data_IF_699614642484
#
_entry.id   IF_699614642484
#
_cell.length_a   1.000
_cell.length_b   1.000
_cell.length_c   1.000
_cell.angle_alpha   90.00
_cell.angle_beta   90.00
_cell.angle_gamma   90.00
#
_symmetry.space_group_name_H-M   'P 1'
#
loop_
_entity.id
_entity.type
_entity.pdbx_description
1 polymer ?
#
# COMPACT_ATOMS: atom_id res chain seq x y z
N UNK A 1 -31.49 -30.09 -57.10
CA UNK A 1 -32.50 -30.36 -55.59
C UNK A 1 -31.54 -30.77 -54.71
N UNK A 2 -31.05 -29.70 -53.67
CA UNK A 2 -30.06 -29.94 -52.35
C UNK A 2 -30.45 -29.59 -51.44
N UNK A 3 -31.02 -30.39 -50.68
CA UNK A 3 -31.97 -30.12 -49.53
C UNK A 3 -30.72 -29.35 -48.40
N UNK A 4 -31.94 -28.19 -47.78
CA UNK A 4 -31.03 -27.69 -46.46
C UNK A 4 -30.95 -28.48 -45.37
N UNK A 5 -30.03 -28.21 -44.70
CA UNK A 5 -29.98 -29.03 -43.38
C UNK A 5 -30.27 -27.95 -42.38
N UNK A 6 -31.32 -28.10 -41.34
CA UNK A 6 -31.64 -26.85 -40.16
C UNK A 6 -30.68 -26.44 -39.26
N UNK A 7 -30.29 -25.27 -38.94
CA UNK A 7 -28.94 -24.73 -37.95
C UNK A 7 -30.01 -25.23 -37.06
N UNK A 8 -29.64 -25.50 -35.45
CA UNK A 8 -29.95 -25.54 -34.86
C UNK A 8 -29.71 -24.01 -33.68
N UNK A 9 -30.32 -23.62 -33.27
CA UNK A 9 -30.04 -22.73 -32.14
C UNK A 9 -29.08 -22.41 -31.11
N UNK A 10 -27.85 -21.62 -31.30
CA UNK A 10 -26.76 -21.82 -30.12
C UNK A 10 -27.34 -21.26 -29.33
N UNK A 11 -26.68 -21.89 -28.20
CA UNK A 11 -27.58 -22.50 -26.94
C UNK A 11 -27.04 -20.95 -25.82
N UNK A 12 -27.99 -20.20 -25.59
CA UNK A 12 -27.36 -19.10 -24.59
C UNK A 12 -25.91 -19.20 -23.51
N UNK A 13 -25.54 -18.45 -23.01
CA UNK A 13 -24.61 -18.61 -21.76
C UNK A 13 -25.64 -18.71 -20.92
N UNK A 14 -25.52 -19.88 -20.10
CA UNK A 14 -25.86 -20.10 -18.64
C UNK A 14 -25.22 -19.14 -17.60
N UNK A 15 -25.94 -18.35 -16.78
CA UNK A 15 -25.39 -17.15 -16.01
C UNK A 15 -24.63 -18.06 -15.01
N UNK A 16 -23.65 -17.60 -14.43
CA UNK A 16 -22.72 -18.06 -13.87
C UNK A 16 -23.77 -18.08 -12.00
N UNK A 17 -24.29 -19.15 -11.94
CA UNK A 17 -24.81 -19.12 -10.79
C UNK A 17 -23.65 -18.92 -9.45
N UNK A 18 -23.63 -17.48 -8.67
CA UNK A 18 -22.68 -17.20 -7.59
C UNK A 18 -22.91 -18.67 -6.40
N UNK A 19 -21.65 -19.14 -6.42
CA UNK A 19 -21.45 -20.42 -5.63
C UNK A 19 -21.79 -20.04 -4.11
N UNK A 20 -22.93 -20.81 -3.66
CA UNK A 20 -23.39 -20.06 -2.52
C UNK A 20 -22.09 -20.07 -1.02
N UNK A 21 -21.97 -19.23 -0.60
CA UNK A 21 -20.99 -19.07 0.61
C UNK A 21 -21.12 -20.75 1.45
N UNK A 22 -19.56 -21.44 1.48
CA UNK A 22 -19.64 -22.67 2.09
C UNK A 22 -19.61 -22.54 3.16
N UNK A 23 -20.41 -23.98 4.26
CA UNK A 23 -20.73 -22.95 5.96
C UNK A 23 -18.99 -23.40 6.31
N UNK A 24 -19.01 -22.90 7.04
CA UNK A 24 -17.73 -22.32 7.88
C UNK A 24 -17.09 -23.37 8.21
N UNK A 25 -16.03 -23.93 8.39
CA UNK A 25 -15.69 -25.37 9.05
C UNK A 25 -15.49 -25.81 10.53
N UNK A 26 -15.43 -26.18 11.31
CA UNK A 26 -15.42 -26.04 12.68
C UNK A 26 -14.61 -25.25 13.83
N UNK A 27 -13.74 -25.49 12.78
CA UNK A 27 -12.01 -24.64 13.67
C UNK A 27 -12.23 -23.18 13.31
N UNK A 28 -13.00 -22.83 12.41
CA UNK A 28 -13.65 -21.20 12.13
C UNK A 28 -14.41 -20.67 12.76
N UNK A 29 -15.65 -21.61 13.09
CA UNK A 29 -16.56 -21.24 14.07
C UNK A 29 -15.77 -21.10 15.18
N UNK A 30 -15.23 -22.04 15.79
CA UNK A 30 -14.53 -22.09 16.98
C UNK A 30 -13.70 -20.59 17.52
N UNK A 31 -12.77 -20.11 16.23
CA UNK A 31 -12.09 -18.97 16.36
C UNK A 31 -13.02 -17.88 16.39
N UNK A 32 -13.99 -17.55 15.55
CA UNK A 32 -15.20 -16.76 15.40
C UNK A 32 -15.70 -16.30 16.92
N UNK A 33 -16.03 -17.55 17.16
CA UNK A 33 -16.35 -17.72 18.28
C UNK A 33 -16.19 -16.92 19.48
N UNK A 34 -14.28 -17.40 19.86
CA UNK A 34 -13.03 -16.71 20.72
C UNK A 34 -13.46 -15.56 20.64
N UNK A 35 -12.71 -15.02 19.48
CA UNK A 35 -12.78 -13.84 18.86
C UNK A 35 -13.96 -13.19 19.56
N UNK A 36 -15.29 -13.68 19.54
CA UNK A 36 -16.50 -12.99 19.76
C UNK A 36 -16.79 -12.29 20.93
N UNK A 37 -16.13 -13.34 22.25
CA UNK A 37 -16.16 -13.77 23.13
C UNK A 37 -15.05 -13.03 24.63
N UNK A 38 -13.88 -12.94 23.40
CA UNK A 38 -12.62 -11.57 23.64
C UNK A 38 -13.15 -10.73 23.37
N UNK A 39 -13.64 -10.27 22.67
CA UNK A 39 -13.54 -8.54 21.75
C UNK A 39 -15.09 -8.22 22.35
N UNK A 40 -16.44 -8.44 22.09
CA UNK A 40 -17.40 -8.01 22.56
C UNK A 40 -17.41 -8.08 23.86
N UNK A 41 -17.80 -9.97 23.97
CA UNK A 41 -18.00 -9.92 25.63
C UNK A 41 -17.46 -9.57 26.69
N UNK A 42 -16.02 -9.10 26.44
CA UNK A 42 -15.12 -9.00 27.29
C UNK A 42 -14.47 -9.98 28.25
N UNK A 43 -14.78 -11.51 27.80
CA UNK A 43 -13.85 -12.39 28.43
C UNK A 43 -12.36 -12.59 28.29
N UNK A 44 -11.98 -12.80 29.49
CA UNK A 44 -10.51 -13.50 29.93
C UNK A 44 -9.78 -14.84 29.15
N UNK A 45 -9.21 -15.15 28.68
CA UNK A 45 -8.54 -15.94 27.69
C UNK A 45 -9.26 -17.41 28.53
N UNK A 46 -8.81 -17.86 29.90
CA UNK A 46 -8.88 -18.82 31.26
C UNK A 46 -10.31 -18.89 30.71
N UNK A 47 -11.70 -18.02 31.27
CA UNK A 47 -13.10 -18.01 30.63
C UNK A 47 -13.49 -18.75 29.57
N UNK A 48 -12.41 -17.82 28.70
CA UNK A 48 -12.80 -18.48 27.00
C UNK A 48 -12.30 -19.99 26.82
N UNK A 49 -11.21 -20.49 26.86
CA UNK A 49 -10.76 -21.45 27.04
C UNK A 49 -12.24 -23.10 27.97
N UNK A 50 -12.61 -22.60 29.08
CA UNK A 50 -13.36 -23.13 29.77
C UNK A 50 -14.63 -23.49 29.10
N UNK A 51 -15.11 -22.55 28.68
CA UNK A 51 -16.38 -22.07 28.09
C UNK A 51 -16.30 -23.07 26.37
N UNK A 52 -15.34 -22.95 25.68
CA UNK A 52 -14.87 -23.62 24.49
C UNK A 52 -14.39 -24.84 24.75
N UNK A 53 -13.98 -25.37 25.77
CA UNK A 53 -13.54 -27.06 25.87
C UNK A 53 -11.56 -26.47 25.04
N UNK A 54 -11.12 -25.96 25.67
CA UNK A 54 -9.99 -26.03 24.58
C UNK A 54 -8.97 -25.26 25.68
N UNK A 55 -7.55 -25.67 25.44
CA UNK A 55 -6.36 -25.25 25.98
C UNK A 55 -6.43 -23.85 25.76
N UNK A 56 -6.15 -22.89 26.98
CA UNK A 56 -5.43 -21.31 26.64
C UNK A 56 -4.61 -21.05 25.52
N UNK A 57 -3.67 -21.70 25.69
CA UNK A 57 -2.85 -21.37 24.05
C UNK A 57 -3.33 -21.41 23.11
N UNK A 58 -4.77 -22.34 22.96
CA UNK A 58 -5.22 -22.64 21.73
C UNK A 58 -6.20 -21.30 21.20
N UNK A 59 -6.68 -20.68 22.48
CA UNK A 59 -7.47 -19.64 22.55
C UNK A 59 -6.44 -18.49 22.51
N UNK A 60 -5.30 -18.29 22.94
CA UNK A 60 -4.25 -17.37 21.96
C UNK A 60 -4.05 -17.18 21.01
N UNK A 61 -3.56 -18.58 20.10
CA UNK A 61 -3.52 -18.97 18.94
C UNK A 61 -4.59 -18.41 17.83
N UNK A 62 -5.62 -18.65 18.37
CA UNK A 62 -7.36 -18.14 17.64
C UNK A 62 -7.77 -16.95 17.75
N UNK A 63 -7.00 -16.15 18.73
CA UNK A 63 -7.27 -14.71 18.54
C UNK A 63 -5.95 -13.94 17.61
N UNK A 64 -5.17 -14.41 17.59
CA UNK A 64 -4.29 -14.23 16.94
C UNK A 64 -4.45 -14.23 15.24
N UNK A 65 -5.11 -15.62 14.85
CA UNK A 65 -5.24 -15.80 13.68
C UNK A 65 -6.73 -15.53 13.00
N UNK A 66 -7.64 -14.96 13.87
CA UNK A 66 -8.79 -14.24 13.68
C UNK A 66 -7.81 -12.95 13.35
N UNK A 67 -7.30 -12.32 14.04
CA UNK A 67 -6.79 -10.77 13.60
C UNK A 67 -6.07 -11.25 12.08
N UNK A 68 -5.04 -12.06 11.63
CA UNK A 68 -4.42 -12.32 11.05
C UNK A 68 -5.49 -12.91 9.71
N UNK A 69 -6.45 -12.83 10.05
CA UNK A 69 -7.26 -13.40 8.93
C UNK A 69 -8.31 -12.01 8.42
N UNK A 70 -7.99 -11.61 9.40
CA UNK A 70 -9.26 -9.67 8.99
C UNK A 70 -10.49 -10.46 9.70
N UNK A 71 -10.68 -11.16 10.64
CA UNK A 71 -11.93 -11.28 11.11
C UNK A 71 -12.38 -10.74 12.20
N UNK A 72 -11.31 -9.55 12.38
CA UNK A 72 -11.86 -8.89 14.21
C UNK A 72 -10.71 -7.94 13.17
N UNK A 73 -11.50 -6.73 13.61
CA UNK A 73 -10.83 -5.29 13.57
C UNK A 73 -10.96 -4.22 14.27
N UNK A 74 -9.47 -3.87 14.95
CA UNK A 74 -9.61 -2.99 16.26
C UNK A 74 -9.40 -1.68 15.61
N UNK A 75 -10.55 -0.75 15.83
CA UNK A 75 -9.93 0.84 15.23
C UNK A 75 -9.80 1.53 16.68
N UNK A 76 -8.90 2.03 17.11
CA UNK A 76 -8.66 3.31 18.11
C UNK A 76 -9.03 4.54 17.38
N UNK A 77 -10.40 5.24 17.97
CA UNK A 77 -10.99 6.52 18.33
C UNK A 77 -9.12 7.53 18.27
N UNK A 78 -8.47 8.39 17.71
CA UNK A 78 -7.40 9.29 17.91
C UNK A 78 -8.12 9.29 18.96
N UNK A 79 -6.89 9.54 20.06
CA UNK A 79 -6.83 10.65 20.76
C UNK A 79 -5.91 12.00 20.46
N UNK A 80 -6.66 12.67 19.19
CA UNK A 80 -5.95 13.66 18.62
C UNK A 80 -5.52 14.99 19.56
N UNK A 81 -5.39 15.09 21.03
CA UNK A 81 -5.20 16.07 21.93
C UNK A 81 -3.46 15.67 21.92
N UNK A 82 -3.06 15.04 21.97
CA UNK A 82 -1.25 14.89 22.35
C UNK A 82 -0.57 14.74 21.57
N UNK A 83 -0.26 14.45 20.01
CA UNK A 83 0.24 14.54 18.88
C UNK A 83 -0.09 15.45 17.75
N UNK A 84 -1.14 16.56 18.02
CA UNK A 84 -1.81 17.56 17.42
C UNK A 84 -0.85 18.79 17.45
N UNK A 85 0.24 18.68 18.28
CA UNK A 85 1.26 19.65 18.11
C UNK A 85 2.18 19.16 18.03
N UNK A 86 2.56 18.05 17.35
CA UNK A 86 3.59 17.59 16.29
C UNK A 86 3.13 17.33 14.81
N UNK A 87 1.74 17.31 14.90
CA UNK A 87 1.19 17.14 13.08
C UNK A 87 1.12 18.62 13.20
N UNK A 88 1.09 19.48 13.90
CA UNK A 88 1.09 21.07 13.44
C UNK A 88 2.41 21.48 13.20
N UNK A 89 3.05 20.80 13.81
CA UNK A 89 4.87 21.41 13.73
C UNK A 89 5.02 20.84 12.59
N UNK A 90 4.86 19.58 11.73
CA UNK A 90 5.02 19.22 10.30
C UNK A 90 4.20 19.47 9.39
N UNK A 91 3.32 20.18 9.78
CA UNK A 91 2.67 21.10 8.32
C UNK A 91 3.58 22.16 8.06
N UNK A 92 3.92 23.03 9.09
CA UNK A 92 4.52 24.18 9.05
C UNK A 92 5.87 23.98 8.54
N UNK A 93 6.55 23.29 8.91
CA UNK A 93 8.07 23.02 8.62
C UNK A 93 7.78 22.37 7.29
N UNK A 94 7.24 22.00 6.85
CA UNK A 94 7.37 20.91 5.44
C UNK A 94 6.05 21.37 4.50
N UNK A 95 5.39 22.39 4.48
CA UNK A 95 4.56 22.84 3.74
C UNK A 95 3.34 21.75 3.43
N UNK A 96 2.80 21.29 4.44
CA UNK A 96 1.71 20.02 4.35
C UNK A 96 0.53 21.20 4.73
N UNK A 97 -0.72 19.92 4.37
CA UNK A 97 -2.28 20.55 4.47
C UNK A 97 -2.57 19.96 5.58
N UNK A 98 -2.01 18.67 5.78
CA UNK A 98 -2.39 17.47 6.64
C UNK A 98 -0.67 16.90 7.33
N UNK A 99 -0.39 16.78 8.13
CA UNK A 99 0.07 15.42 8.81
C UNK A 99 -0.73 14.77 10.45
N UNK A 100 -0.43 13.03 9.90
CA UNK A 100 -0.95 12.01 10.64
C UNK A 100 0.07 11.66 11.45
N UNK A 101 0.44 11.50 12.88
CA UNK A 101 1.31 11.31 13.43
C UNK A 101 0.76 9.90 14.11
N UNK A 102 1.34 8.73 13.62
CA UNK A 102 1.15 7.38 14.36
C UNK A 102 1.72 7.21 15.98
N UNK A 103 1.38 6.95 16.86
CA UNK A 103 1.93 6.63 18.12
C UNK A 103 2.93 5.26 18.38
N UNK A 104 3.93 5.37 18.48
CA UNK A 104 4.54 4.39 19.27
C UNK A 104 4.79 3.60 20.11
N UNK A 105 4.58 2.66 20.48
CA UNK A 105 4.75 1.78 22.13
C UNK A 105 6.37 2.14 22.58
N UNK A 106 7.21 2.18 21.78
CA UNK A 106 8.50 2.97 21.79
C UNK A 106 9.09 3.20 20.84
N UNK A 107 10.10 3.86 20.52
CA UNK A 107 10.85 4.75 20.26
C UNK A 107 11.80 4.02 18.85
N UNK A 108 11.90 2.60 19.39
CA UNK A 108 12.67 1.55 18.66
C UNK A 108 12.27 0.28 17.91
N UNK A 109 10.46 0.93 17.80
CA UNK A 109 9.38 -0.22 17.34
C UNK A 109 9.71 0.20 15.92
N UNK A 110 8.97 -1.17 15.15
CA UNK A 110 8.70 -1.30 13.94
C UNK A 110 7.41 -0.30 12.97
N UNK A 111 7.56 1.26 12.94
CA UNK A 111 6.17 1.75 12.55
C UNK A 111 5.43 1.06 11.68
N UNK A 112 5.94 0.01 10.82
CA UNK A 112 5.25 -0.20 9.49
C UNK A 112 3.72 -0.63 9.89
N UNK A 113 3.31 -0.95 10.82
CA UNK A 113 1.93 -1.62 11.59
C UNK A 113 1.25 -0.30 11.84
N UNK A 114 1.88 0.62 12.74
CA UNK A 114 1.30 1.78 13.19
C UNK A 114 0.95 2.77 12.34
N UNK A 115 1.81 3.08 11.17
CA UNK A 115 1.64 3.77 10.08
C UNK A 115 0.74 3.33 9.12
N UNK A 116 0.45 2.13 8.74
CA UNK A 116 -0.22 1.14 8.07
C UNK A 116 -1.69 1.38 8.78
N UNK A 117 -2.19 1.66 10.05
CA UNK A 117 -3.24 1.57 10.56
C UNK A 117 -4.10 3.28 10.05
N UNK A 118 -2.99 4.02 10.62
CA UNK A 118 -3.19 5.40 10.41
C UNK A 118 -4.01 5.69 8.72
N UNK A 119 -2.83 5.33 8.07
CA UNK A 119 -3.11 5.17 6.26
C UNK A 119 -4.42 4.82 6.44
N UNK A 120 -4.54 3.42 6.74
CA UNK A 120 -5.91 2.72 6.17
C UNK A 120 -7.18 3.44 6.20
N UNK A 121 -7.26 4.31 8.34
CA UNK A 121 -8.20 5.12 8.50
C UNK A 121 -8.35 6.19 7.24
N UNK A 122 -7.14 6.75 7.19
CA UNK A 122 -7.15 8.06 6.46
C UNK A 122 -7.66 7.57 4.75
N UNK A 123 -6.73 6.89 4.50
CA UNK A 123 -7.52 6.49 2.96
C UNK A 123 -8.44 6.57 2.84
N UNK A 124 -9.48 5.50 3.63
CA UNK A 124 -10.75 5.19 3.62
C UNK A 124 -11.93 6.42 3.64
N UNK A 125 -11.36 7.41 4.67
CA UNK A 125 -11.82 8.81 4.55
C UNK A 125 -11.85 9.55 3.14
N UNK A 126 -10.77 9.69 3.01
CA UNK A 126 -10.51 10.06 1.28
C UNK A 126 -10.85 9.57 0.06
N UNK A 127 -11.70 8.41 0.32
CA UNK A 127 -12.19 8.33 -0.50
C UNK A 127 -13.66 8.54 -1.15
N UNK A 128 -13.82 8.91 -2.56
CA UNK A 128 -14.95 9.28 -3.13
C UNK A 128 -15.42 8.63 -4.18
N UNK A 129 -16.53 8.67 -4.76
CA UNK A 129 -17.43 8.14 -6.14
C UNK A 129 -16.49 8.76 -6.95
N UNK A 130 -16.10 7.99 -8.48
CA UNK A 130 -16.03 8.33 -9.66
C UNK A 130 -14.15 8.61 -9.50
N UNK A 131 -14.27 8.31 -8.21
CA UNK A 131 -12.47 8.70 -7.40
C UNK A 131 -11.58 7.83 -8.51
N UNK A 132 -10.52 8.58 -9.28
CA UNK A 132 -8.89 7.88 -9.43
C UNK A 132 -7.77 7.74 -8.60
N UNK A 133 -7.46 7.04 -8.15
CA UNK A 133 -6.46 7.11 -7.20
C UNK A 133 -5.32 6.13 -7.71
N UNK A 134 -4.09 6.74 -7.85
CA UNK A 134 -2.72 5.83 -7.70
C UNK A 134 -1.82 5.33 -6.71
N UNK A 135 -2.02 3.89 -6.80
CA UNK A 135 -1.10 3.53 -5.51
C UNK A 135 0.12 2.93 -5.77
N UNK A 136 1.32 3.24 -5.03
CA UNK A 136 2.35 2.65 -5.04
C UNK A 136 2.62 1.62 -4.34
N UNK A 137 3.43 1.30 -3.79
CA UNK A 137 3.82 -0.25 -3.08
C UNK A 137 4.84 -0.16 -1.78
N UNK A 138 5.01 -1.30 -1.03
CA UNK A 138 5.86 -1.67 -0.10
C UNK A 138 4.83 -2.30 0.92
N UNK A 139 5.41 -2.43 2.37
CA UNK A 139 4.92 -2.67 3.53
C UNK A 139 4.07 -1.87 4.05
N UNK A 140 4.74 -0.70 4.61
CA UNK A 140 3.69 0.20 5.04
C UNK A 140 2.39 0.11 4.40
N UNK A 141 2.19 0.11 3.07
CA UNK A 141 1.05 0.30 2.35
C UNK A 141 0.11 -0.93 2.33
N UNK A 142 0.83 -1.79 2.36
CA UNK A 142 0.43 -3.35 2.41
C UNK A 142 -0.28 -3.47 3.32
N UNK A 143 0.03 -3.20 5.00
CA UNK A 143 -0.52 -2.70 6.19
C UNK A 143 -1.38 -2.08 6.44
N UNK A 144 -1.75 -1.42 5.65
CA UNK A 144 -3.33 -0.21 5.33
C UNK A 144 -4.25 -1.57 5.12
N UNK A 145 -4.22 -1.93 4.31
CA UNK A 145 -4.98 -3.35 4.13
C UNK A 145 -6.13 -3.60 5.20
N UNK A 146 -5.68 -3.90 6.30
CA UNK A 146 -6.40 -4.56 7.18
C UNK A 146 -7.26 -3.33 8.10
N UNK A 147 -6.60 -2.10 7.64
CA UNK A 147 -7.54 -0.78 8.64
C UNK A 147 -8.10 -0.34 7.19
N UNK A 148 -8.76 -1.15 6.48
CA UNK A 148 -9.62 -0.43 5.34
C UNK A 148 -10.92 -0.25 5.77
N UNK A 149 -11.39 1.16 5.95
CA UNK A 149 -13.25 0.47 6.38
C UNK A 149 -14.08 0.78 5.02
N UNK A 150 -14.97 -0.60 5.20
CA UNK A 150 -15.99 -0.80 4.31
C UNK A 150 -16.66 0.53 3.88
N UNK A 151 -17.07 0.57 2.53
CA UNK A 151 -17.46 1.79 1.94
C UNK A 151 -18.38 1.09 0.82
N UNK A 152 -19.36 1.59 0.56
CA UNK A 152 -19.74 1.70 -0.96
C UNK A 152 -19.55 2.66 -1.81
N UNK A 153 -18.70 2.60 -2.94
CA UNK A 153 -18.66 3.46 -4.06
C UNK A 153 -18.20 2.88 -4.95
N UNK A 154 -19.01 4.52 -5.73
CA UNK A 154 -19.05 3.70 -7.35
C UNK A 154 -18.25 4.23 -8.29
N UNK A 155 -17.54 3.92 -8.94
CA UNK A 155 -16.78 4.65 -10.20
C UNK A 155 -15.32 4.56 -9.43
N UNK A 156 -15.16 4.00 -8.51
CA UNK A 156 -13.94 4.23 -8.39
C UNK A 156 -12.81 3.47 -8.95
N UNK A 157 -11.49 4.03 -9.49
CA UNK A 157 -10.53 3.48 -10.20
C UNK A 157 -9.30 3.46 -9.74
N UNK A 158 -8.44 2.29 -9.26
CA UNK A 158 -6.96 2.15 -8.82
C UNK A 158 -6.46 2.03 -10.21
N UNK A 159 -5.06 2.69 -10.10
CA UNK A 159 -3.91 2.57 -10.89
C UNK A 159 -2.52 2.43 -9.69
N UNK A 160 -2.25 1.20 -10.51
CA UNK A 160 -0.82 0.74 -10.14
C UNK A 160 0.83 1.19 -10.50
N UNK A 161 0.60 2.60 -9.56
CA UNK A 161 1.98 3.84 -10.11
C UNK A 161 3.21 2.65 -10.73
N UNK A 162 3.47 1.28 -10.52
CA UNK A 162 5.18 0.84 -10.92
C UNK A 162 4.56 -0.97 -11.41
N UNK A 163 5.60 -1.04 -11.71
CA UNK A 163 5.43 -2.06 -13.09
C UNK A 163 5.69 -3.34 -11.78
N UNK A 164 5.20 -4.38 -11.85
CA UNK A 164 5.77 -5.95 -10.99
C UNK A 164 7.18 -6.28 -10.70
N UNK A 165 7.55 -7.68 -9.93
CA UNK A 165 8.71 -8.04 -9.81
C UNK A 165 8.50 -9.23 -10.28
N UNK A 166 9.43 -10.50 -10.33
CA UNK A 166 9.29 -11.48 -11.26
C UNK A 166 9.01 -12.48 -10.16
N UNK A 167 9.99 -12.29 -8.78
CA UNK A 167 10.18 -13.49 -7.97
C UNK A 167 9.50 -11.68 -6.37
N UNK A 168 9.25 -12.54 -5.62
CA UNK A 168 8.79 -11.94 -4.51
C UNK A 168 7.93 -12.85 -3.45
N UNK A 169 8.61 -12.81 -1.82
CA UNK A 169 8.16 -13.29 -0.97
C UNK A 169 6.94 -12.96 -0.28
N UNK A 170 7.09 -11.40 -0.25
CA UNK A 170 5.66 -10.99 0.88
C UNK A 170 5.58 -9.54 0.07
N UNK A 171 6.08 -9.00 -0.60
CA UNK A 171 5.69 -7.99 -1.26
C UNK A 171 6.16 -7.46 -3.06
N UNK A 172 4.83 -7.70 -3.47
CA UNK A 172 4.96 -7.38 -5.08
C UNK A 172 4.15 -5.80 -5.33
N UNK A 173 4.48 -5.62 -5.85
CA UNK A 173 3.87 -3.87 -6.09
C UNK A 173 2.66 -4.19 -6.68
N UNK A 174 2.77 -5.21 -7.58
CA UNK A 174 0.67 -5.03 -7.91
C UNK A 174 -0.04 -6.01 -7.11
N UNK A 175 0.28 -6.36 -5.73
CA UNK A 175 -0.21 -6.98 -4.57
C UNK A 175 -1.17 -6.03 -4.01
N UNK A 176 -0.77 -5.02 -3.38
CA UNK A 176 -1.76 -3.60 -2.67
C UNK A 176 -2.47 -3.02 -3.88
N UNK A 177 -2.11 -2.25 -4.55
CA UNK A 177 -3.74 -2.01 -5.32
C UNK A 177 -4.66 -3.20 -6.18
N UNK A 178 -3.95 -4.34 -6.23
CA UNK A 178 -5.05 -5.13 -6.39
C UNK A 178 -6.41 -5.73 -5.50
N UNK A 179 -5.39 -5.49 -3.96
CA UNK A 179 -6.12 -6.17 -2.98
C UNK A 179 -6.79 -4.75 -2.49
N UNK A 180 -6.48 -3.50 -2.28
CA UNK A 180 -7.32 -2.30 -2.80
C UNK A 180 -8.44 -2.40 -3.31
N UNK A 181 -8.67 -2.25 -5.05
CA UNK A 181 -9.37 -2.56 -5.48
C UNK A 181 -10.50 -3.74 -5.19
N UNK A 182 -10.20 -5.17 -4.86
CA UNK A 182 -11.07 -5.54 -4.19
C UNK A 182 -11.67 -5.26 -2.86
N UNK A 183 -10.98 -4.38 -1.89
CA UNK A 183 -11.88 -4.52 -1.33
C UNK A 183 -13.12 -3.42 -1.27
N UNK A 184 -13.08 -2.67 -2.45
CA UNK A 184 -14.09 -1.47 -2.59
C UNK A 184 -14.41 -1.97 -4.22
N UNK A 185 -14.67 -2.80 -4.41
CA UNK A 185 -15.43 -3.24 -5.79
C UNK A 185 -14.49 -2.13 -6.71
N UNK A 186 -13.58 -2.20 -7.09
CA UNK A 186 -13.39 -0.88 -7.56
C UNK A 186 -12.59 -1.52 -9.37
N UNK A 187 -12.82 -0.98 -10.42
CA UNK A 187 -11.54 -1.06 -11.69
C UNK A 187 -10.09 -1.03 -11.03
N UNK A 188 -9.15 -1.66 -11.59
CA UNK A 188 -7.68 -1.98 -11.21
C UNK A 188 -7.14 -2.48 -12.28
N UNK A 189 -6.38 -1.02 -12.75
CA UNK A 189 -5.21 -0.94 -13.68
C UNK A 189 -3.79 -0.81 -13.35
N UNK A 190 -3.35 -2.09 -13.92
CA UNK A 190 -2.01 -2.40 -13.83
C UNK A 190 -0.87 -2.28 -14.98
N UNK A 191 0.29 -1.77 -14.13
CA UNK A 191 1.24 -1.73 -15.27
C UNK A 191 1.63 -2.78 -15.51
N UNK A 192 1.39 -4.00 -16.72
CA UNK A 192 1.53 -5.36 -17.40
C UNK A 192 2.89 -5.49 -17.16
N UNK A 193 4.27 -5.00 -16.71
CA UNK A 193 5.74 -5.08 -17.11
C UNK A 193 6.46 -4.96 -15.91
N UNK A 194 7.58 -5.60 -15.72
CA UNK A 194 8.68 -5.65 -14.45
C UNK A 194 9.00 -4.34 -14.51
N UNK A 195 9.37 -3.71 -13.10
CA UNK A 195 9.07 -2.84 -12.44
C UNK A 195 10.54 -1.85 -12.92
N UNK A 196 11.61 -3.06 -13.48
CA UNK A 196 12.41 -2.54 -14.32
C UNK A 196 12.99 -3.36 -15.33
N UNK A 197 13.31 -3.19 -16.53
CA UNK A 197 13.84 -3.24 -18.05
C UNK A 197 15.23 -2.65 -18.00
N UNK A 198 15.50 -3.50 -19.12
CA UNK A 198 16.73 -3.87 -19.52
C UNK A 198 17.51 -2.38 -20.32
N UNK A 199 16.48 -1.67 -20.72
CA UNK A 199 17.08 -0.74 -21.51
C UNK A 199 15.56 0.45 -21.43
N UNK A 200 16.02 1.61 -21.52
CA UNK A 200 14.67 3.10 -22.23
C UNK A 200 13.89 2.46 -23.39
N UNK A 201 14.76 1.98 -24.53
CA UNK A 201 14.30 1.06 -25.48
C UNK A 201 13.22 0.53 -25.41
N UNK A 202 13.41 -0.66 -24.72
CA UNK A 202 12.35 -1.16 -24.21
C UNK A 202 11.29 -0.99 -23.27
N UNK A 203 11.58 0.36 -22.51
CA UNK A 203 10.94 0.99 -21.59
C UNK A 203 9.61 1.70 -22.99
N UNK A 204 10.25 2.24 -23.88
CA UNK A 204 9.41 2.98 -24.60
C UNK A 204 8.76 2.14 -25.89
N UNK A 205 8.94 0.80 -26.12
CA UNK A 205 8.37 -0.41 -26.92
C UNK A 205 7.36 -0.39 -26.08
N UNK A 206 7.27 -0.66 -24.60
CA UNK A 206 6.07 -1.31 -24.24
C UNK A 206 5.70 -0.34 -23.75
N UNK A 207 5.78 0.61 -23.46
CA UNK A 207 4.49 2.35 -23.49
C UNK A 207 3.72 2.05 -25.09
N UNK A 208 4.50 2.41 -25.81
CA UNK A 208 4.09 2.85 -27.38
C UNK A 208 3.61 1.83 -28.28
N UNK A 209 3.90 0.90 -28.00
CA UNK A 209 3.79 -0.09 -28.96
C UNK A 209 3.33 -1.31 -28.32
N UNK A 210 2.92 -1.37 -26.57
CA UNK A 210 2.68 -2.73 -26.55
C UNK A 210 0.98 -2.49 -25.53
N UNK A 211 0.45 -1.62 -25.77
CA UNK A 211 -0.72 -0.91 -25.11
C UNK A 211 -0.59 -0.45 -23.37
N UNK A 212 0.54 -0.37 -23.44
CA UNK A 212 0.97 0.47 -21.71
C UNK A 212 0.14 2.19 -21.87
N UNK A 213 0.48 2.38 -23.13
CA UNK A 213 0.14 4.45 -23.09
C UNK A 213 -1.29 4.55 -22.65
N UNK A 214 -2.30 3.42 -22.71
CA UNK A 214 -2.89 3.79 -21.89
C UNK A 214 -3.17 3.99 -20.46
N UNK A 215 -2.74 3.34 -19.85
CA UNK A 215 -2.10 3.10 -18.38
C UNK A 215 -1.89 4.25 -17.78
N UNK A 216 -0.46 4.78 -18.87
CA UNK A 216 -0.03 5.85 -18.58
C UNK A 216 -0.22 7.06 -19.08
N UNK A 217 -1.48 7.24 -19.63
CA UNK A 217 -2.31 8.41 -20.14
C UNK A 217 -3.74 8.52 -18.65
N UNK A 218 -4.04 7.33 -18.43
CA UNK A 218 -4.63 6.83 -16.98
C UNK A 218 -3.74 7.49 -15.72
N UNK A 219 -2.40 7.44 -15.88
CA UNK A 219 -2.29 8.02 -14.19
C UNK A 219 -1.49 9.68 -14.87
N UNK A 220 -2.21 10.50 -15.87
CA UNK A 220 -2.43 11.65 -16.05
C UNK A 220 -3.28 12.38 -15.31
N UNK A 221 -4.56 11.61 -15.04
CA UNK A 221 -5.84 12.53 -14.33
C UNK A 221 -6.05 12.23 -13.32
N UNK A 222 -4.82 11.59 -12.21
CA UNK A 222 -5.71 10.63 -11.34
C UNK A 222 -6.09 11.98 -9.69
N UNK A 223 -6.60 11.60 -9.42
CA UNK A 223 -7.16 12.73 -7.63
C UNK A 223 -6.83 12.49 -6.96
N UNK A 224 -5.74 11.54 -6.82
CA UNK A 224 -5.07 11.04 -5.41
C UNK A 224 -3.72 10.03 -5.94
N UNK A 225 -2.92 10.46 -5.07
CA UNK A 225 -1.88 9.15 -4.79
C UNK A 225 -1.44 9.04 -3.70
N UNK A 226 -1.08 7.57 -3.26
CA UNK A 226 -0.82 7.20 -2.35
C UNK A 226 0.47 6.43 -2.41
N UNK A 227 1.72 6.69 -1.33
CA UNK A 227 3.10 6.15 -2.16
C UNK A 227 3.82 6.25 -0.85
N UNK A 228 4.61 4.92 -0.78
CA UNK A 228 5.82 5.38 0.47
C UNK A 228 7.16 5.22 -0.13
N UNK A 229 8.12 5.49 0.60
CA UNK A 229 9.28 5.25 0.18
C UNK A 229 10.42 4.62 0.91
N UNK A 230 11.19 3.74 0.05
CA UNK A 230 12.24 2.93 0.12
C UNK A 230 13.70 3.51 0.81
N UNK A 231 14.28 2.85 1.50
CA UNK A 231 16.07 3.02 1.58
C UNK A 231 16.58 2.43 0.59
N UNK A 232 18.10 2.59 0.41
CA UNK A 232 18.81 2.23 -0.20
C UNK A 232 19.69 1.27 0.25
N UNK A 233 19.54 0.79 1.68
CA UNK A 233 20.26 -0.38 2.63
C UNK A 233 19.90 -1.61 1.88
N UNK A 234 20.50 -2.81 2.28
CA UNK A 234 20.57 -4.41 2.64
C UNK A 234 19.49 -4.97 2.92
N UNK A 235 18.56 -4.04 3.78
CA UNK A 235 17.17 -4.43 4.07
C UNK A 235 16.16 -3.79 3.99
N UNK A 236 16.65 -2.89 2.79
CA UNK A 236 15.40 -2.26 1.97
C UNK A 236 14.32 -3.18 0.80
N UNK A 237 13.04 -2.90 0.52
CA UNK A 237 12.68 -3.67 -0.23
C UNK A 237 13.01 -4.04 -1.85
N UNK A 238 13.53 -3.20 -2.13
CA UNK A 238 14.02 -2.96 -3.38
C UNK A 238 15.58 -4.33 -3.85
N UNK A 239 16.01 -4.26 -1.95
CA UNK A 239 17.26 -4.86 -2.29
C UNK A 239 16.37 -6.47 -1.65
N UNK A 240 15.68 -6.65 -1.04
CA UNK A 240 14.94 -7.61 -0.38
C UNK A 240 14.25 -8.72 -1.90
N UNK A 241 13.91 -7.92 -2.69
CA UNK A 241 13.11 -8.57 -4.19
C UNK A 241 13.81 -8.39 -4.93
N UNK A 242 15.43 -7.88 -5.06
CA UNK A 242 16.27 -8.19 -6.01
C UNK A 242 15.85 -7.19 -6.89
N UNK A 243 15.36 -6.28 -7.00
CA UNK A 243 14.97 -5.70 -7.90
C UNK A 243 15.91 -4.05 -8.18
N UNK A 244 16.99 -3.78 -7.32
CA UNK A 244 17.76 -3.14 -7.54
C UNK A 244 19.23 -3.55 -6.74
N UNK A 245 20.15 -4.26 -7.64
CA UNK A 245 21.13 -5.29 -7.29
C UNK A 245 22.02 -3.91 -5.95
N UNK A 246 22.81 -4.76 -5.56
CA UNK A 246 23.97 -4.37 -4.47
C UNK A 246 24.98 -3.56 -5.10
N UNK A 247 25.36 -3.49 -5.97
CA UNK A 247 26.28 -2.84 -6.75
C UNK A 247 25.90 -1.74 -7.39
N UNK A 248 24.49 -1.63 -7.55
CA UNK A 248 23.81 -0.41 -8.27
C UNK A 248 23.47 0.54 -7.26
N UNK A 249 22.66 0.00 -5.85
CA UNK A 249 22.66 0.58 -4.81
C UNK A 249 23.63 1.31 -4.27
N UNK A 250 25.08 0.65 -4.33
CA UNK A 250 26.35 1.19 -3.67
C UNK A 250 26.52 2.55 -4.70
N UNK A 251 26.60 2.13 -5.83
CA UNK A 251 27.18 3.24 -7.19
C UNK A 251 25.85 4.93 -6.66
N UNK A 252 24.69 4.20 -6.94
CA UNK A 252 23.41 5.37 -6.54
C UNK A 252 23.69 6.13 -5.25
N UNK A 253 24.07 5.03 -3.94
CA UNK A 253 24.44 5.94 -2.85
C UNK A 253 25.81 7.21 -2.75
N UNK A 254 26.90 6.76 -3.40
CA UNK A 254 28.23 7.33 -3.96
C UNK A 254 28.08 8.33 -4.50
N UNK A 255 27.00 8.00 -5.47
CA UNK A 255 26.29 9.74 -6.30
C UNK A 255 25.21 10.82 -5.46
N UNK A 256 25.36 10.45 -3.93
CA UNK A 256 24.26 10.99 -2.78
C UNK A 256 23.22 10.47 -3.13
N UNK A 257 22.44 9.19 -3.57
CA UNK A 257 20.96 8.84 -3.66
C UNK A 257 20.57 8.40 -2.14
N UNK A 258 19.70 9.04 -1.54
CA UNK A 258 19.28 8.56 -0.12
C UNK A 258 18.28 7.43 -0.15
N UNK A 259 17.32 7.89 -1.13
CA UNK A 259 16.31 6.66 -1.08
C UNK A 259 15.66 6.64 -2.59
N UNK A 260 14.23 5.93 -2.51
CA UNK A 260 13.63 5.62 -4.12
C UNK A 260 12.19 5.81 -3.59
N UNK A 261 11.31 6.50 -4.32
CA UNK A 261 9.87 6.37 -4.98
C UNK A 261 9.28 5.73 -5.96
N UNK A 262 8.83 5.04 -6.09
CA UNK A 262 8.00 4.12 -7.46
C UNK A 262 9.44 3.49 -8.11
N UNK A 263 10.40 3.22 -7.10
CA UNK A 263 11.91 2.44 -7.56
C UNK A 263 12.70 3.48 -8.20
N UNK A 264 12.32 4.86 -8.55
CA UNK A 264 12.99 6.01 -8.85
C UNK A 264 13.83 6.29 -8.37
N UNK A 265 15.13 6.37 -7.98
CA UNK A 265 16.35 6.99 -6.86
C UNK A 265 16.62 7.98 -6.93
N UNK A 266 16.37 8.91 -5.88
CA UNK A 266 17.13 10.83 -5.99
C UNK A 266 17.56 10.69 -4.31
N UNK A 267 17.84 12.05 -4.38
CA UNK A 267 19.29 12.68 -3.41
C UNK A 267 18.57 13.24 -2.04
N UNK A 268 19.15 14.25 -1.37
CA UNK A 268 18.36 14.42 -0.40
C UNK A 268 17.66 15.85 -1.23
N UNK A 269 18.00 16.29 -2.15
CA UNK A 269 17.34 17.85 -2.34
C UNK A 269 16.40 17.19 -3.20
N UNK A 270 15.66 16.11 -2.98
CA UNK A 270 14.75 15.87 -3.96
C UNK A 270 14.59 15.64 -5.50
N UNK A 271 16.22 15.42 -6.08
CA UNK A 271 16.50 15.34 -7.61
C UNK A 271 17.17 13.82 -7.88
N UNK A 272 15.80 13.49 -8.79
CA UNK A 272 17.05 12.16 -9.71
C UNK A 272 18.08 12.07 -9.60
N UNK A 273 18.48 11.07 -9.24
CA UNK A 273 20.09 10.35 -9.56
C UNK A 273 20.01 10.28 -11.03
N UNK A 274 21.43 11.27 -11.35
CA UNK A 274 21.27 10.59 -12.70
C UNK A 274 22.60 9.54 -12.71
N UNK A 275 21.30 8.56 -13.60
CA UNK A 275 22.13 6.49 -13.41
C UNK A 275 21.23 6.40 -14.32
N UNK A 276 21.87 5.47 -14.89
CA UNK A 276 21.11 4.19 -16.32
C UNK A 276 19.93 3.62 -15.58
N UNK A 277 20.01 2.86 -14.73
CA UNK A 277 18.31 2.50 -13.95
C UNK A 277 17.57 3.37 -13.89
N UNK A 278 17.51 4.90 -13.44
CA UNK A 278 16.44 5.70 -13.10
C UNK A 278 15.58 5.65 -14.79
N UNK A 279 16.30 5.37 -16.06
CA UNK A 279 15.86 5.56 -17.31
C UNK A 279 14.88 4.58 -17.84
N UNK A 280 15.30 3.03 -17.12
CA UNK A 280 14.51 2.10 -17.27
C UNK A 280 13.32 1.48 -16.18
N UNK A 281 13.14 2.65 -15.55
CA UNK A 281 11.74 2.44 -13.91
C UNK A 281 10.55 1.89 -15.09
N UNK A 282 9.82 1.14 -15.36
CA UNK A 282 8.37 1.07 -15.25
C UNK A 282 7.53 1.71 -14.02
N UNK A 283 7.26 3.08 -14.31
CA UNK A 283 5.91 3.47 -13.01
C UNK A 283 5.63 4.77 -13.86
N UNK A 284 4.55 4.90 -13.38
CA UNK A 284 3.81 6.62 -13.72
C UNK A 284 4.87 7.11 -14.00
N UNK A 285 5.37 8.14 -15.01
CA UNK A 285 5.75 9.43 -14.50
C UNK A 285 5.96 9.90 -12.94
N UNK A 286 6.37 10.89 -12.56
CA UNK A 286 7.06 11.52 -11.39
C UNK A 286 6.23 12.81 -11.85
N UNK A 287 6.07 13.22 -13.05
CA UNK A 287 5.48 14.68 -12.95
C UNK A 287 4.32 14.32 -13.22
N UNK A 288 3.54 13.51 -13.39
CA UNK A 288 2.11 12.61 -13.50
C UNK A 288 1.23 12.56 -11.87
N UNK A 289 2.28 12.10 -11.12
CA UNK A 289 2.36 11.56 -9.82
C UNK A 289 2.37 12.88 -8.82
N UNK A 290 3.03 13.95 -8.84
CA UNK A 290 3.20 14.97 -8.92
C UNK A 290 2.21 16.47 -9.09
N UNK A 291 1.24 16.43 -9.84
CA UNK A 291 0.46 17.24 -10.44
C UNK A 291 -1.04 16.26 -9.77
N UNK A 292 -0.92 14.82 -9.33
CA UNK A 292 -1.80 14.57 -8.47
C UNK A 292 -2.37 15.92 -7.31
N UNK A 293 -3.86 16.56 -7.48
CA UNK A 293 -4.33 17.25 -5.87
C UNK A 293 -3.80 16.87 -4.78
N UNK A 294 -4.01 15.81 -4.52
CA UNK A 294 -3.92 14.48 -3.18
C UNK A 294 -2.63 13.60 -3.32
N UNK A 295 -1.92 14.24 -2.72
CA UNK A 295 -0.55 13.25 -2.48
C UNK A 295 -0.25 12.52 -0.99
N UNK A 296 -0.81 11.79 -1.11
CA UNK A 296 -0.37 11.28 0.61
C UNK A 296 0.85 10.08 0.97
N UNK A 297 1.89 11.01 1.37
CA UNK A 297 3.17 10.11 1.26
C UNK A 297 3.14 9.20 2.90
N UNK A 298 3.38 8.00 3.14
CA UNK A 298 3.19 7.54 3.94
C UNK A 298 4.43 6.64 4.13
N UNK A 299 5.78 6.91 5.28
CA UNK A 299 6.15 6.68 5.65
C UNK A 299 6.70 6.56 6.83
N UNK A 300 7.91 6.55 7.52
CA UNK A 300 8.32 6.11 8.59
C UNK A 300 10.04 5.04 9.40
N UNK A 301 10.18 6.12 10.76
CA UNK A 301 11.19 4.81 10.91
C UNK A 301 12.54 5.44 10.54
N UNK A 302 13.52 5.63 11.69
CA UNK A 302 14.82 6.44 11.99
C UNK A 302 15.92 6.42 10.73
N UNK A 303 15.90 5.01 10.36
CA UNK A 303 16.57 4.43 9.04
C UNK A 303 16.19 5.11 7.69
N UNK A 304 15.48 5.75 7.29
CA UNK A 304 14.26 6.26 6.46
C UNK A 304 14.91 7.67 6.32
N UNK A 305 15.19 8.15 7.33
CA UNK A 305 14.88 10.06 7.52
C UNK A 305 15.17 10.36 6.22
N UNK A 306 16.45 10.37 5.99
CA UNK A 306 16.85 11.10 4.27
C UNK A 306 16.26 10.87 3.69
N UNK A 307 15.47 9.56 3.40
CA UNK A 307 14.70 9.48 2.66
C UNK A 307 13.41 9.80 2.01
N UNK A 308 12.89 9.97 3.45
CA UNK A 308 11.43 10.75 3.45
C UNK A 308 11.61 12.36 3.39
N UNK A 309 12.63 12.76 3.72
CA UNK A 309 13.38 14.47 3.46
C UNK A 309 13.60 14.59 1.64
N UNK A 310 14.28 13.69 1.50
CA UNK A 310 14.34 13.90 0.04
C UNK A 310 12.78 13.98 -0.61
N UNK A 311 12.11 13.13 -0.49
CA UNK A 311 10.61 12.34 -0.74
C UNK A 311 9.46 13.95 -0.71
N UNK A 312 9.88 14.54 0.70
CA UNK A 312 9.20 15.59 0.83
C UNK A 312 9.27 16.79 -0.14
N UNK A 313 10.78 16.83 -0.43
CA UNK A 313 11.37 17.99 -1.47
C UNK A 313 10.91 17.44 -3.21
N UNK A 314 10.79 16.10 -3.24
CA UNK A 314 10.41 15.74 -4.52
C UNK A 314 8.91 15.64 -5.00
N UNK A 315 8.29 14.87 -3.84
CA UNK A 315 6.81 14.62 -4.14
C UNK A 315 6.23 15.85 -3.69
N UNK A 316 6.56 17.04 -2.73
CA UNK A 316 5.53 18.05 -2.16
C UNK A 316 4.51 17.63 -1.70
N UNK A 317 3.97 16.17 -0.77
CA UNK A 317 2.51 15.43 -0.87
C UNK A 317 2.03 16.98 0.33
N UNK A 318 0.65 16.81 0.08
CA UNK A 318 -0.05 17.37 0.87
C UNK A 318 -0.32 16.63 2.32
N UNK A 319 -0.29 15.26 2.23
CA UNK A 319 -0.04 14.69 3.30
C UNK A 319 0.21 14.16 3.78
N UNK A 320 1.29 14.00 4.80
CA UNK A 320 2.51 13.05 5.51
C UNK A 320 1.57 12.38 6.97
N UNK A 321 2.03 10.66 6.77
CA UNK A 321 1.25 9.86 7.66
C UNK A 321 2.85 9.08 7.70
N UNK A 322 3.30 9.24 9.12
CA UNK A 322 4.59 9.17 9.94
C UNK A 322 4.02 8.64 11.02
N UNK A 323 5.54 8.07 11.92
CA UNK A 323 5.12 7.85 13.25
C UNK A 323 5.81 9.04 14.21
N UNK A 324 5.54 8.80 15.32
CA UNK A 324 6.36 9.94 16.44
C UNK A 324 7.68 10.32 16.75
N UNK A 325 8.12 9.34 16.31
CA UNK A 325 10.11 9.03 16.36
C UNK A 325 10.40 9.76 15.11
N UNK A 326 9.71 9.20 14.23
CA UNK A 326 10.15 9.91 12.69
C UNK A 326 9.63 11.84 12.46
N UNK A 327 8.34 12.37 13.31
CA UNK A 327 7.82 12.99 13.11
C UNK A 327 8.57 14.27 13.98
N UNK A 328 8.94 13.52 15.06
CA UNK A 328 9.89 14.72 16.28
C UNK A 328 11.32 14.81 15.23
N UNK A 329 12.28 13.81 14.87
CA UNK A 329 12.97 14.24 13.87
C UNK A 329 12.94 15.03 12.93
N UNK A 330 11.88 14.90 12.30
CA UNK A 330 11.47 15.69 10.89
C UNK A 330 11.62 17.37 11.30
N UNK A 331 11.17 17.56 13.02
CA UNK A 331 10.45 18.94 12.96
C UNK A 331 11.64 19.25 14.23
N UNK A 332 12.69 18.95 14.41
CA UNK A 332 13.57 19.34 15.25
C UNK A 332 13.57 19.36 16.88
N UNK A 333 12.15 18.29 17.14
CA UNK A 333 12.04 18.69 18.31
C UNK A 333 12.71 16.94 19.14
N UNK A 334 13.58 16.43 18.74
CA UNK A 334 13.97 14.92 19.50
C UNK A 334 14.75 15.36 20.55
#
# INVERSE_FOLDING_TARGET
MTEGVPREPAAEPRADAAEAPRPPRRNERLRQRAAWMYFVEEMTQSAIAQALGVGRVTVVRMLAEARALGEVRIALSRGRAELGGLEAALCRAHGLEEAIVAPLSLPSADPTASIGAALGEYVSSLLRNDMKIGLGWGRTLNRSLEHLRERDLNGLSVVSLVGGVTHFAHDNPAEFPSAFARAFDADCYLIPAPALVDSPLTKAALIERCGLGSVYAFADALDAVVVSVGSLDDAATVARCELIGAADRRAMREHGGVGELLCNVYDKEGLLIDHPLNLRVMSAPLESVKAAPIRVLAAGGAHKLGAIEGALKLLKPTTLVTDEATARNLTGEA
#
